data_IF_479066597054
#
_entry.id   IF_479066597054
#
_cell.length_a   1.000
_cell.length_b   1.000
_cell.length_c   1.000
_cell.angle_alpha   90.00
_cell.angle_beta   90.00
_cell.angle_gamma   90.00
#
_symmetry.space_group_name_H-M   'P 1'
#
loop_
_entity.id
_entity.type
_entity.pdbx_description
1 polymer ?
#
# COMPACT_ATOMS: atom_id res chain seq x y z
N UNK A 1 -80.35 -68.62 26.86
CA UNK A 1 -80.44 -68.63 25.08
C UNK A 1 -79.36 -67.36 25.42
N UNK A 2 -78.29 -67.35 24.87
CA UNK A 2 -76.92 -66.09 24.75
C UNK A 2 -77.04 -64.99 24.50
N UNK A 3 -76.71 -63.87 25.32
CA UNK A 3 -75.61 -63.07 24.97
C UNK A 3 -74.86 -61.77 25.48
N UNK A 4 -73.79 -62.12 25.62
CA UNK A 4 -72.78 -61.35 26.18
C UNK A 4 -72.88 -60.05 25.11
N UNK A 5 -72.93 -58.62 25.99
CA UNK A 5 -72.47 -57.48 25.19
C UNK A 5 -71.56 -57.02 26.30
N UNK A 6 -70.20 -56.76 25.49
CA UNK A 6 -69.05 -56.07 26.52
C UNK A 6 -68.98 -54.89 25.79
N UNK A 7 -69.27 -53.83 27.58
CA UNK A 7 -69.29 -52.41 26.75
C UNK A 7 -67.73 -52.12 27.02
N UNK A 8 -67.24 -51.68 25.57
CA UNK A 8 -65.95 -51.18 25.27
C UNK A 8 -66.09 -49.88 25.92
N UNK A 9 -64.58 -50.15 26.86
CA UNK A 9 -64.26 -48.26 27.58
C UNK A 9 -64.28 -47.21 26.54
N UNK A 10 -65.22 -46.36 26.86
CA UNK A 10 -65.39 -44.61 25.82
C UNK A 10 -64.10 -44.34 26.90
N UNK A 11 -63.25 -44.05 26.07
CA UNK A 11 -61.81 -43.05 25.87
C UNK A 11 -62.35 -41.66 25.12
N UNK A 12 -63.69 -41.11 25.47
CA UNK A 12 -63.42 -39.73 25.22
C UNK A 12 -63.03 -38.87 25.94
N UNK A 13 -61.94 -38.38 26.26
CA UNK A 13 -61.37 -37.32 27.02
C UNK A 13 -62.61 -36.46 27.11
N UNK A 14 -63.06 -35.74 28.31
CA UNK A 14 -64.10 -35.03 28.45
C UNK A 14 -63.32 -33.90 27.69
N UNK A 15 -64.62 -32.88 27.00
CA UNK A 15 -63.82 -31.72 26.67
C UNK A 15 -63.77 -30.62 27.52
N UNK A 16 -62.67 -29.99 27.10
CA UNK A 16 -61.38 -29.49 28.11
C UNK A 16 -61.64 -27.74 27.92
N UNK A 17 -62.43 -27.56 26.84
CA UNK A 17 -62.86 -25.92 25.43
C UNK A 17 -63.05 -25.16 26.83
N UNK A 18 -64.25 -25.64 27.67
CA UNK A 18 -64.68 -25.14 29.06
C UNK A 18 -63.55 -24.47 30.15
N UNK A 19 -62.75 -25.22 30.44
CA UNK A 19 -61.79 -24.57 31.48
C UNK A 19 -60.68 -23.36 30.37
N UNK A 20 -61.79 -22.61 30.83
CA UNK A 20 -60.99 -21.26 30.72
C UNK A 20 -60.03 -20.65 31.95
N UNK A 21 -59.08 -20.74 32.08
CA UNK A 21 -58.59 -19.73 33.59
C UNK A 21 -58.93 -18.03 32.84
N UNK A 22 -60.25 -17.94 33.85
CA UNK A 22 -60.68 -16.33 33.04
C UNK A 22 -59.76 -15.40 34.33
N UNK A 23 -58.72 -15.76 34.39
CA UNK A 23 -57.68 -14.85 35.48
C UNK A 23 -56.28 -14.28 34.55
N UNK A 24 -56.08 -15.13 33.15
CA UNK A 24 -54.95 -15.58 32.53
C UNK A 24 -55.50 -13.90 31.32
N UNK A 25 -55.56 -12.85 31.42
CA UNK A 25 -55.71 -11.59 30.97
C UNK A 25 -54.32 -11.32 30.59
N UNK A 26 -53.75 -10.67 29.03
CA UNK A 26 -53.09 -10.40 28.92
C UNK A 26 -52.82 -8.91 29.19
N UNK A 27 -51.46 -8.52 29.97
CA UNK A 27 -51.57 -7.23 30.80
C UNK A 27 -50.94 -6.37 29.28
N UNK A 28 -52.10 -5.40 29.38
CA UNK A 28 -52.30 -4.37 28.10
C UNK A 28 -51.06 -3.32 28.41
N UNK A 29 -50.06 -3.77 27.69
CA UNK A 29 -48.82 -2.42 28.27
C UNK A 29 -48.29 -1.56 28.98
N UNK A 30 -47.04 -2.37 29.46
CA UNK A 30 -46.05 -2.39 30.54
C UNK A 30 -44.87 -1.33 30.31
N UNK A 31 -44.95 -0.71 28.93
CA UNK A 31 -44.41 0.21 28.18
C UNK A 31 -44.83 1.60 27.91
N UNK A 32 -44.26 2.74 28.50
CA UNK A 32 -45.08 4.00 28.15
C UNK A 32 -44.28 3.93 26.34
N UNK A 33 -45.11 3.54 25.52
CA UNK A 33 -44.04 4.25 24.10
C UNK A 33 -43.94 5.73 23.84
N UNK A 34 -45.10 6.99 24.36
CA UNK A 34 -44.48 8.15 24.37
C UNK A 34 -43.59 8.44 24.75
N UNK A 35 -43.34 8.05 26.07
CA UNK A 35 -41.90 8.12 26.83
C UNK A 35 -40.64 7.76 26.41
N UNK A 36 -40.77 6.59 25.77
CA UNK A 36 -39.79 6.02 25.34
C UNK A 36 -39.22 6.63 23.59
N UNK A 37 -40.68 7.12 22.73
CA UNK A 37 -39.87 8.16 21.36
C UNK A 37 -39.57 9.51 22.03
N UNK A 38 -39.89 9.95 22.82
CA UNK A 38 -39.64 11.81 23.00
C UNK A 38 -38.15 11.49 23.73
N UNK A 39 -38.06 10.23 24.81
CA UNK A 39 -36.55 10.22 24.76
C UNK A 39 -35.42 9.46 23.77
N UNK A 40 -36.08 8.70 22.61
CA UNK A 40 -35.04 9.10 21.55
C UNK A 40 -35.23 10.04 20.90
N UNK A 41 -36.18 10.75 20.21
CA UNK A 41 -35.74 12.31 19.99
C UNK A 41 -34.84 12.97 20.37
N UNK A 42 -35.09 13.45 22.08
CA UNK A 42 -34.24 13.92 22.36
C UNK A 42 -32.78 13.71 22.55
N UNK A 43 -32.62 12.53 22.66
CA UNK A 43 -30.79 11.89 22.48
C UNK A 43 -30.44 12.16 21.31
N UNK A 44 -31.50 12.02 19.76
CA UNK A 44 -31.10 12.08 18.71
C UNK A 44 -30.69 13.53 18.19
N UNK A 45 -31.27 14.36 19.01
CA UNK A 45 -31.02 16.35 19.03
C UNK A 45 -29.85 16.03 19.87
N UNK A 46 -29.80 15.85 20.93
CA UNK A 46 -28.44 16.09 21.93
C UNK A 46 -27.19 15.66 20.91
N UNK A 47 -26.85 13.94 20.36
CA UNK A 47 -26.34 13.53 19.16
C UNK A 47 -25.56 14.63 17.99
N UNK A 48 -26.94 14.99 17.38
CA UNK A 48 -26.30 16.15 16.37
C UNK A 48 -25.93 16.91 16.94
N UNK A 49 -26.04 17.94 18.26
CA UNK A 49 -25.93 19.22 18.79
C UNK A 49 -24.10 18.60 19.10
N UNK A 50 -23.62 17.39 19.57
CA UNK A 50 -22.51 16.99 20.16
C UNK A 50 -21.94 17.36 18.55
N UNK A 51 -22.00 16.61 17.67
CA UNK A 51 -21.39 16.41 16.37
C UNK A 51 -21.53 17.75 15.75
N UNK A 52 -22.60 18.74 15.56
CA UNK A 52 -22.16 20.12 15.27
C UNK A 52 -21.14 20.67 16.01
N UNK A 53 -21.16 20.74 16.96
CA UNK A 53 -19.86 21.26 18.18
C UNK A 53 -18.47 20.49 17.94
N UNK A 54 -18.60 19.32 17.61
CA UNK A 54 -17.19 18.76 17.15
C UNK A 54 -16.80 19.06 15.92
N UNK A 55 -18.04 19.69 15.04
CA UNK A 55 -16.94 19.92 13.39
C UNK A 55 -16.58 21.47 13.59
N UNK A 56 -17.73 22.06 14.53
CA UNK A 56 -17.19 23.61 14.72
C UNK A 56 -15.42 23.82 15.43
N UNK A 57 -15.18 22.56 16.16
CA UNK A 57 -14.05 22.77 17.16
C UNK A 57 -13.23 22.37 15.88
N UNK A 58 -13.21 21.23 15.71
CA UNK A 58 -12.39 20.55 14.61
C UNK A 58 -11.94 22.11 13.89
N UNK A 59 -12.61 22.60 12.69
CA UNK A 59 -12.90 23.65 12.06
C UNK A 59 -12.16 25.28 12.69
N UNK A 60 -12.23 25.31 13.71
CA UNK A 60 -11.34 26.59 14.73
C UNK A 60 -10.09 25.85 14.95
N UNK A 61 -9.56 24.46 15.13
CA UNK A 61 -8.23 24.04 15.17
C UNK A 61 -7.39 23.99 14.08
N UNK A 62 -8.26 23.61 13.09
CA UNK A 62 -7.77 23.54 12.30
C UNK A 62 -7.04 24.94 11.22
N UNK A 63 -8.06 26.38 11.80
CA UNK A 63 -7.96 27.73 11.20
C UNK A 63 -6.61 28.11 12.17
N UNK A 64 -6.14 27.33 13.57
CA UNK A 64 -5.32 28.06 14.33
C UNK A 64 -4.10 27.03 14.22
N UNK A 65 -4.20 26.03 13.58
CA UNK A 65 -2.61 25.04 13.07
C UNK A 65 -2.40 25.78 11.54
N UNK A 66 -2.99 26.28 10.84
CA UNK A 66 -2.52 27.21 9.45
C UNK A 66 -2.01 28.06 9.86
N UNK A 67 -2.26 28.90 11.28
CA UNK A 67 -1.62 30.36 11.77
C UNK A 67 -0.25 29.60 12.35
N UNK A 68 -0.01 28.29 12.88
CA UNK A 68 1.35 28.12 13.43
C UNK A 68 2.32 28.70 12.80
N UNK A 69 3.53 29.19 13.37
CA UNK A 69 4.71 29.48 13.19
C UNK A 69 5.16 28.36 12.19
N UNK A 70 6.08 28.66 10.81
CA UNK A 70 6.53 27.28 10.51
C UNK A 70 7.75 26.80 11.64
N UNK A 71 7.95 25.51 11.51
CA UNK A 71 9.02 25.16 12.24
C UNK A 71 10.54 25.62 12.51
N UNK A 72 10.98 25.89 13.84
CA UNK A 72 12.22 26.83 13.71
C UNK A 72 13.22 26.04 12.92
N UNK A 73 14.49 27.19 12.93
CA UNK A 73 15.60 26.52 12.10
C UNK A 73 16.36 25.04 12.49
N UNK A 74 15.69 24.79 13.76
CA UNK A 74 16.63 23.33 14.51
C UNK A 74 15.49 22.49 14.46
N UNK A 75 14.18 22.74 14.34
CA UNK A 75 13.52 21.37 13.77
C UNK A 75 13.92 20.45 12.77
N UNK A 76 14.04 19.44 13.18
CA UNK A 76 14.21 18.46 12.61
C UNK A 76 13.63 18.36 11.33
N UNK A 77 14.06 17.84 10.48
CA UNK A 77 13.45 17.91 9.22
C UNK A 77 12.77 16.28 9.23
N UNK A 78 11.57 16.10 8.51
CA UNK A 78 11.20 14.92 8.48
C UNK A 78 11.94 13.71 8.31
N UNK A 79 12.87 13.76 7.36
CA UNK A 79 14.06 12.56 7.28
C UNK A 79 14.91 12.58 8.09
N UNK A 80 15.24 13.39 8.93
CA UNK A 80 16.34 13.63 9.97
C UNK A 80 16.01 13.14 11.60
N UNK A 81 14.39 13.17 11.95
CA UNK A 81 13.48 12.43 12.57
C UNK A 81 13.59 10.56 12.51
N UNK A 82 14.12 10.31 11.47
CA UNK A 82 13.92 9.10 11.31
C UNK A 82 15.76 8.32 11.88
N UNK A 83 15.48 7.27 12.96
CA UNK A 83 16.92 6.62 13.09
C UNK A 83 17.73 6.26 12.09
N UNK A 84 19.37 6.12 12.13
CA UNK A 84 20.26 6.33 11.37
C UNK A 84 19.60 4.53 10.85
N UNK A 85 20.39 4.18 9.80
CA UNK A 85 20.67 3.30 9.44
C UNK A 85 21.13 2.28 9.69
N UNK A 86 20.91 0.35 9.93
CA UNK A 86 19.99 0.24 8.69
C UNK A 86 18.37 -0.09 9.54
N UNK A 87 17.24 0.64 8.57
CA UNK A 87 16.14 0.32 9.21
C UNK A 87 15.84 -0.88 8.62
N UNK A 88 14.35 -1.19 8.95
CA UNK A 88 13.74 -2.88 9.03
C UNK A 88 12.98 -2.16 7.66
N UNK A 89 12.49 -0.89 7.56
CA UNK A 89 12.07 -0.38 6.44
C UNK A 89 12.93 0.86 5.28
N UNK A 90 13.28 0.48 4.56
CA UNK A 90 14.34 0.73 3.60
C UNK A 90 13.71 2.21 2.38
N UNK A 91 12.64 2.26 3.25
CA UNK A 91 11.92 3.80 2.49
C UNK A 91 11.90 4.97 3.48
N UNK A 92 12.16 6.26 3.12
CA UNK A 92 12.59 7.23 3.97
C UNK A 92 11.12 8.09 4.04
N UNK A 93 10.64 7.81 5.28
CA UNK A 93 9.26 8.85 5.67
C UNK A 93 8.00 7.58 4.89
N UNK A 94 7.51 6.58 4.86
CA UNK A 94 6.78 6.08 4.10
C UNK A 94 7.14 6.12 2.76
N UNK A 95 8.24 6.60 2.14
CA UNK A 95 8.05 6.78 0.53
C UNK A 95 8.94 5.98 -0.31
N UNK A 96 8.95 5.40 -1.68
CA UNK A 96 9.55 4.21 -2.60
C UNK A 96 9.21 5.14 -3.63
N UNK A 97 11.11 5.08 -3.69
CA UNK A 97 11.32 5.33 -5.18
C UNK A 97 11.42 4.21 -6.25
N UNK A 98 10.18 3.72 -7.01
CA UNK A 98 10.26 3.47 -7.98
C UNK A 98 11.63 3.34 -9.41
N UNK A 99 11.99 2.62 -10.16
CA UNK A 99 12.91 2.29 -10.83
C UNK A 99 12.86 3.13 -12.04
N UNK A 100 11.55 3.17 -12.25
CA UNK A 100 11.45 4.90 -13.33
C UNK A 100 11.52 6.00 -12.71
N UNK A 101 11.74 6.15 -11.53
CA UNK A 101 12.09 7.35 -10.69
C UNK A 101 10.32 7.88 -10.22
N UNK A 102 9.56 8.03 -10.38
CA UNK A 102 8.64 7.75 -9.79
C UNK A 102 8.72 7.88 -8.52
N UNK A 103 7.66 8.41 -7.28
CA UNK A 103 8.14 7.98 -5.86
C UNK A 103 6.03 8.24 -5.35
N UNK A 104 6.10 6.86 -4.67
CA UNK A 104 5.05 6.51 -4.16
C UNK A 104 5.37 6.62 -2.65
N UNK A 105 4.05 7.36 -2.08
CA UNK A 105 3.81 7.31 -0.82
C UNK A 105 2.59 6.29 -0.11
N UNK A 106 3.33 5.92 0.77
CA UNK A 106 2.59 5.01 1.75
C UNK A 106 1.91 4.98 2.98
N UNK A 107 1.96 6.11 3.52
CA UNK A 107 1.94 6.83 4.72
C UNK A 107 0.39 6.70 5.02
N UNK A 108 -0.39 6.14 3.87
CA UNK A 108 -1.68 6.03 4.41
C UNK A 108 -2.04 4.16 4.02
N UNK A 109 -0.81 3.80 3.81
CA UNK A 109 -1.33 2.30 2.96
C UNK A 109 -0.66 1.33 3.92
N UNK A 110 -1.29 0.39 3.51
CA UNK A 110 -1.10 -1.16 4.68
C UNK A 110 0.32 -1.46 4.71
N UNK A 111 0.70 -1.76 5.99
CA UNK A 111 2.05 -2.31 6.29
C UNK A 111 3.00 -3.13 5.06
N UNK A 112 2.05 -3.83 4.93
CA UNK A 112 3.26 -4.45 3.68
C UNK A 112 2.87 -4.35 2.11
N UNK A 113 2.26 -2.76 2.21
CA UNK A 113 2.33 -2.01 0.59
C UNK A 113 3.57 -2.08 -0.06
N UNK A 114 4.46 -1.85 0.59
CA UNK A 114 6.38 -1.94 0.39
C UNK A 114 6.31 -2.91 -0.79
N UNK A 115 6.43 -4.41 -0.15
CA UNK A 115 6.68 -5.57 -0.95
C UNK A 115 5.93 -5.50 -2.27
N UNK A 116 4.47 -5.34 -2.36
CA UNK A 116 3.79 -5.23 -3.46
C UNK A 116 4.10 -4.62 -4.52
N UNK A 117 4.37 -3.32 -4.17
CA UNK A 117 4.69 -2.14 -5.29
C UNK A 117 5.96 -2.31 -5.87
N UNK A 118 6.85 -2.90 -5.08
CA UNK A 118 8.43 -3.35 -5.39
C UNK A 118 8.01 -4.53 -5.77
N UNK A 119 7.62 -5.85 -6.03
CA UNK A 119 7.62 -6.70 -6.52
C UNK A 119 6.69 -6.52 -8.04
N UNK A 120 5.79 -6.05 -8.25
CA UNK A 120 4.93 -4.77 -9.01
C UNK A 120 6.08 -4.12 -9.96
N UNK A 121 7.11 -3.82 -9.49
CA UNK A 121 7.96 -2.79 -10.24
C UNK A 121 9.24 -3.94 -10.87
N UNK A 122 9.43 -5.05 -10.06
CA UNK A 122 10.42 -5.53 -10.67
C UNK A 122 9.67 -6.70 -11.68
N UNK A 123 8.47 -6.72 -11.44
CA UNK A 123 7.65 -7.48 -12.87
C UNK A 123 7.48 -6.98 -14.06
N UNK A 124 7.40 -5.69 -14.03
CA UNK A 124 7.27 -4.89 -15.17
C UNK A 124 8.98 -4.57 -15.77
N UNK A 125 9.97 -4.39 -15.04
CA UNK A 125 11.43 -4.77 -15.39
C UNK A 125 11.42 -6.16 -15.84
N UNK A 126 11.51 -7.05 -15.14
CA UNK A 126 11.59 -8.42 -15.96
C UNK A 126 10.48 -8.88 -17.69
N UNK A 127 9.51 -7.98 -17.12
CA UNK A 127 8.64 -8.27 -18.56
C UNK A 127 9.12 -6.67 -19.90
N UNK A 128 10.02 -6.29 -19.29
CA UNK A 128 10.79 -5.09 -20.24
C UNK A 128 9.83 -4.24 -20.51
N UNK A 129 8.58 -3.71 -19.68
CA UNK A 129 7.40 -2.73 -19.72
C UNK A 129 8.25 -1.49 -18.71
N UNK A 130 8.90 -1.58 -18.71
CA UNK A 130 10.06 -0.27 -18.27
C UNK A 130 10.46 0.48 -18.46
N UNK A 131 10.31 1.98 -18.46
CA UNK A 131 10.64 2.90 -19.65
C UNK A 131 11.08 4.25 -18.68
N UNK A 132 12.05 4.88 -19.08
CA UNK A 132 12.80 5.81 -18.12
C UNK A 132 11.82 7.28 -18.25
N UNK A 133 12.60 8.75 -18.00
CA UNK A 133 11.48 9.54 -17.71
C UNK A 133 11.37 10.00 -19.09
N UNK A 134 12.58 9.65 -20.29
CA UNK A 134 12.43 10.16 -21.46
C UNK A 134 11.21 9.44 -22.15
N UNK A 135 10.93 8.41 -21.92
CA UNK A 135 10.18 7.47 -22.74
C UNK A 135 10.86 6.08 -23.10
N UNK A 136 12.08 6.39 -23.28
CA UNK A 136 12.46 4.77 -23.87
C UNK A 136 12.75 4.36 -23.00
N UNK A 137 12.16 2.28 -23.60
CA UNK A 137 12.41 1.28 -23.15
C UNK A 137 13.74 0.77 -22.40
N UNK A 138 13.51 0.95 -21.29
CA UNK A 138 15.05 0.82 -20.58
C UNK A 138 15.74 -0.91 -20.21
N UNK A 139 14.03 -1.72 -19.97
CA UNK A 139 14.06 -3.32 -19.88
C UNK A 139 14.14 -3.88 -21.04
N UNK A 140 14.68 -5.06 -21.26
CA UNK A 140 14.55 -6.24 -22.03
C UNK A 140 14.09 -7.36 -21.75
N UNK A 141 12.77 -8.18 -21.79
CA UNK A 141 12.88 -9.45 -21.14
C UNK A 141 14.18 -10.41 -21.72
N UNK A 142 14.54 -11.22 -20.51
CA UNK A 142 15.43 -11.74 -21.01
C UNK A 142 15.83 -12.97 -22.48
N UNK A 143 14.78 -13.78 -22.58
CA UNK A 143 15.08 -14.49 -24.13
C UNK A 143 15.39 -13.54 -25.02
N UNK A 144 14.87 -12.06 -25.56
CA UNK A 144 15.03 -11.30 -26.05
C UNK A 144 16.31 -10.83 -26.11
N UNK A 145 16.87 -10.68 -25.18
CA UNK A 145 18.52 -10.24 -24.64
C UNK A 145 19.53 -11.41 -25.14
N UNK A 146 18.91 -12.49 -24.72
CA UNK A 146 19.42 -13.96 -25.44
C UNK A 146 19.62 -13.40 -26.40
N UNK A 147 18.29 -13.45 -27.91
CA UNK A 147 18.53 -13.72 -29.01
C UNK A 147 18.96 -12.27 -29.53
N UNK A 148 19.24 -11.24 -28.56
CA UNK A 148 20.39 -10.26 -29.54
C UNK A 148 21.06 -10.66 -29.36
N UNK A 149 22.07 -10.80 -28.26
CA UNK A 149 22.99 -11.47 -27.77
C UNK A 149 23.71 -12.53 -28.73
N UNK A 150 23.12 -13.14 -29.12
CA UNK A 150 23.51 -14.65 -30.23
C UNK A 150 23.36 -13.85 -31.73
N UNK A 151 22.21 -12.98 -31.92
CA UNK A 151 22.06 -12.06 -33.68
C UNK A 151 23.25 -11.54 -33.74
N UNK A 152 24.45 -11.09 -32.75
CA UNK A 152 25.33 -9.94 -32.78
C UNK A 152 26.48 -10.04 -32.42
N UNK A 153 26.46 -11.39 -31.36
CA UNK A 153 27.65 -12.19 -31.00
C UNK A 153 28.19 -11.37 -29.88
N UNK A 154 28.68 -12.24 -29.05
CA UNK A 154 29.82 -11.72 -27.71
C UNK A 154 30.61 -11.17 -28.29
N UNK A 155 30.68 -9.81 -28.13
CA UNK A 155 32.36 -8.61 -28.47
C UNK A 155 33.69 -9.56 -27.94
N UNK A 156 34.03 -10.60 -28.33
CA UNK A 156 35.27 -11.12 -28.10
C UNK A 156 36.62 -10.32 -28.49
N UNK A 157 36.96 -9.60 -27.56
CA UNK A 157 37.69 -8.63 -27.72
C UNK A 157 37.37 -7.04 -28.77
N UNK A 158 37.95 -6.36 -28.22
CA UNK A 158 37.81 -4.81 -29.25
C UNK A 158 38.40 -5.08 -30.16
N UNK A 159 37.70 -5.12 -31.58
CA UNK A 159 37.57 -4.54 -32.62
C UNK A 159 38.20 -2.86 -32.29
N UNK A 160 39.37 -2.77 -31.88
CA UNK A 160 40.45 -1.87 -31.85
C UNK A 160 40.14 -1.37 -33.74
N UNK A 161 39.48 -0.34 -34.17
CA UNK A 161 39.62 0.54 -35.63
C UNK A 161 40.66 0.90 -35.80
N UNK A 162 41.52 -0.11 -36.83
CA UNK A 162 42.70 0.54 -37.38
C UNK A 162 43.37 1.56 -36.24
N UNK A 163 43.87 0.98 -34.97
CA UNK A 163 44.72 1.71 -34.27
C UNK A 163 46.07 1.80 -35.03
N UNK A 164 46.51 2.71 -35.43
CA UNK A 164 47.82 2.85 -36.24
C UNK A 164 49.49 2.16 -35.29
N UNK A 165 49.98 1.23 -35.43
CA UNK A 165 50.86 0.80 -34.69
C UNK A 165 51.68 1.77 -33.56
N UNK A 166 51.27 3.29 -34.34
CA UNK A 166 51.91 4.41 -33.92
C UNK A 166 51.23 4.66 -32.22
N UNK A 167 49.79 4.44 -32.20
CA UNK A 167 49.46 4.20 -30.57
C UNK A 167 49.83 3.28 -29.69
N UNK A 168 50.50 2.57 -29.68
CA UNK A 168 51.19 1.93 -29.02
C UNK A 168 52.47 1.61 -28.70
N UNK A 169 53.35 2.90 -29.67
CA UNK A 169 54.87 3.16 -29.48
C UNK A 169 54.97 3.79 -27.91
N UNK A 170 55.91 3.01 -27.15
CA UNK A 170 56.20 4.27 -26.23
C UNK A 170 57.36 5.56 -26.62
N UNK A 171 56.43 6.45 -25.64
CA UNK A 171 57.39 7.66 -26.56
C UNK A 171 58.75 7.80 -25.14
N UNK A 172 60.03 7.86 -26.03
CA UNK A 172 60.86 7.67 -25.20
C UNK A 172 61.69 8.83 -25.72
N UNK A 173 62.16 9.56 -24.83
CA UNK A 173 63.06 10.68 -25.06
C UNK A 173 64.38 10.72 -25.90
N UNK A 174 64.08 11.69 -26.73
CA UNK A 174 65.00 11.39 -27.79
C UNK A 174 67.01 12.09 -27.13
N UNK A 175 67.93 11.15 -26.98
CA UNK A 175 68.96 11.88 -26.63
C UNK A 175 69.90 12.64 -26.99
N UNK A 176 69.25 12.73 -28.39
CA UNK A 176 70.41 14.44 -29.18
C UNK A 176 69.29 15.31 -28.96
N UNK A 177 68.32 15.52 -28.14
CA UNK A 177 67.61 16.57 -27.88
C UNK A 177 67.47 17.08 -26.67
N UNK A 178 68.55 16.55 -25.71
CA UNK A 178 68.57 16.95 -23.65
C UNK A 178 67.01 16.52 -23.21
N UNK A 179 66.73 15.50 -23.65
CA UNK A 179 65.31 15.30 -23.03
C UNK A 179 63.82 16.16 -24.09
N UNK A 180 64.23 17.24 -24.15
CA UNK A 180 62.67 18.07 -24.48
C UNK A 180 61.86 17.65 -25.85
N UNK A 181 61.93 16.83 -26.46
CA UNK A 181 61.84 16.13 -27.60
C UNK A 181 61.33 14.53 -27.27
N UNK A 182 60.45 13.87 -27.13
CA UNK A 182 60.11 12.54 -27.53
C UNK A 182 59.69 12.03 -28.67
N UNK A 183 59.98 11.12 -28.93
CA UNK A 183 60.27 9.87 -30.46
C UNK A 183 59.21 9.11 -29.95
N UNK A 184 58.67 8.30 -30.74
CA UNK A 184 57.37 7.48 -30.89
C UNK A 184 58.18 6.05 -31.42
N UNK A 185 58.70 5.36 -30.85
CA UNK A 185 59.80 3.91 -31.60
C UNK A 185 58.71 2.79 -31.26
N UNK A 186 58.50 2.20 -32.09
CA UNK A 186 58.08 0.95 -32.73
C UNK A 186 58.86 -0.12 -32.09
N UNK A 187 58.65 -1.31 -31.14
CA UNK A 187 59.66 -2.43 -30.65
C UNK A 187 59.50 -3.46 -31.71
#
# INVERSE_FOLDING_TARGET
MAKHSGNGHKTETPDVSHIRNVEVTHEASDINVNGVLTFVVALTILTVGVYIGMLLLFKQFQSQARKEPKPGPMALKAPERLPPGPRLQSAPGFEIKLSDGSTVKLEKREPQAEYRILLEDWNKNLRGEQKDASGNQVSIPIEQAMEKVVSEGLPTRVRAGSTKLEDYAISVPTAASSGRVSEKRLQ
#
